data_IF_867189501299
#
_entry.id   IF_867189501299
#
_cell.length_a   1.000
_cell.length_b   1.000
_cell.length_c   1.000
_cell.angle_alpha   90.00
_cell.angle_beta   90.00
_cell.angle_gamma   90.00
#
_symmetry.space_group_name_H-M   'P 1'
#
loop_
_entity.id
_entity.type
_entity.pdbx_description
1 polymer ?
#
# COMPACT_ATOMS: atom_id res chain seq x y z
N UNK A 1 78.49 4.29 -22.46
CA UNK A 1 77.97 3.20 -20.95
C UNK A 1 76.95 3.75 -20.77
N UNK A 2 75.74 3.48 -20.37
CA UNK A 2 74.94 3.24 -19.38
C UNK A 2 75.01 1.90 -18.23
N UNK A 3 74.53 1.74 -17.39
CA UNK A 3 73.79 2.32 -16.68
C UNK A 3 73.96 2.54 -14.66
N UNK A 4 73.18 3.20 -13.82
CA UNK A 4 71.43 3.00 -13.63
C UNK A 4 71.01 4.32 -12.45
N UNK A 5 70.07 4.25 -12.71
CA UNK A 5 68.51 3.74 -12.06
C UNK A 5 68.41 4.16 -10.93
N UNK A 6 67.44 5.07 -10.54
CA UNK A 6 66.58 4.91 -9.15
C UNK A 6 65.26 5.54 -9.88
N UNK A 7 64.42 4.84 -10.38
CA UNK A 7 62.66 5.39 -10.25
C UNK A 7 61.93 5.51 -8.84
N UNK A 8 61.00 6.68 -9.01
CA UNK A 8 59.89 6.67 -8.06
C UNK A 8 58.57 7.78 -8.47
N UNK A 9 58.12 7.13 -9.25
CA UNK A 9 56.87 7.47 -9.96
C UNK A 9 55.31 7.35 -8.80
N UNK A 10 55.47 7.80 -8.40
CA UNK A 10 53.85 8.20 -7.05
C UNK A 10 52.83 8.63 -8.48
N UNK A 11 52.17 7.48 -8.65
CA UNK A 11 50.80 7.55 -9.21
C UNK A 11 50.15 7.61 -7.75
N UNK A 12 48.72 8.84 -8.16
CA UNK A 12 48.02 9.32 -7.57
C UNK A 12 46.96 8.29 -7.20
N UNK A 13 46.91 7.49 -5.55
CA UNK A 13 46.16 6.28 -5.19
C UNK A 13 44.52 6.93 -5.62
N UNK A 14 43.85 6.72 -6.93
CA UNK A 14 42.77 6.56 -7.22
C UNK A 14 41.74 6.39 -6.58
N UNK A 15 41.64 6.65 -5.12
CA UNK A 15 40.34 6.21 -3.44
C UNK A 15 38.87 6.18 -4.52
N UNK A 16 39.05 4.71 -5.70
CA UNK A 16 37.60 4.65 -5.81
C UNK A 16 36.75 4.32 -4.26
N UNK A 17 36.41 5.21 -3.85
CA UNK A 17 34.66 5.64 -2.48
C UNK A 17 34.07 5.49 -3.54
N UNK A 18 33.50 3.96 -4.39
CA UNK A 18 32.25 3.58 -4.18
C UNK A 18 31.93 3.45 -2.76
N UNK A 19 30.67 4.38 -2.57
CA UNK A 19 30.15 4.28 -1.39
C UNK A 19 29.11 2.93 -1.78
N UNK A 20 29.29 2.05 -0.84
CA UNK A 20 28.53 1.23 -0.73
C UNK A 20 26.88 1.55 -0.40
N UNK A 21 26.55 2.62 0.27
CA UNK A 21 25.50 2.78 0.05
C UNK A 21 24.40 2.79 -1.00
N UNK A 22 24.72 2.34 -2.16
CA UNK A 22 24.30 1.93 -3.73
C UNK A 22 23.05 1.07 -2.94
N UNK A 23 23.74 0.04 -2.02
CA UNK A 23 22.58 -1.07 -1.14
C UNK A 23 20.86 -0.95 -0.82
N UNK A 24 20.36 -1.24 -2.22
CA UNK A 24 19.04 -1.34 -2.15
C UNK A 24 18.54 -0.32 -1.66
N UNK A 25 18.08 0.95 -1.65
CA UNK A 25 17.35 1.77 -1.30
C UNK A 25 15.80 1.79 -2.06
N UNK A 26 15.44 1.20 -0.99
CA UNK A 26 13.77 1.24 -0.68
C UNK A 26 13.15 2.68 -0.68
N UNK A 27 12.75 3.08 -1.98
CA UNK A 27 12.00 4.18 -2.07
C UNK A 27 10.01 3.70 -1.32
N UNK A 28 9.94 4.39 -0.35
CA UNK A 28 8.72 4.40 0.10
C UNK A 28 7.79 5.36 -0.55
N UNK A 29 7.25 5.74 -1.49
CA UNK A 29 5.98 6.87 -1.41
C UNK A 29 4.70 6.41 -0.63
N UNK A 30 4.72 7.72 0.24
CA UNK A 30 2.85 7.41 0.74
C UNK A 30 1.70 8.12 0.17
N UNK A 31 1.06 7.52 -0.23
CA UNK A 31 -0.06 7.98 -0.91
C UNK A 31 -1.32 8.10 0.05
N UNK A 32 -1.95 9.34 0.26
CA UNK A 32 -3.12 9.07 1.33
C UNK A 32 -4.35 9.89 0.13
N UNK A 33 -5.41 9.33 0.23
CA UNK A 33 -6.66 9.67 -0.20
C UNK A 33 -8.00 9.75 0.67
N UNK A 34 -8.97 10.39 0.32
CA UNK A 34 -10.14 10.37 0.87
C UNK A 34 -11.38 9.93 0.53
N UNK A 35 -12.09 9.03 0.68
CA UNK A 35 -13.39 8.41 -0.59
C UNK A 35 -14.30 8.41 1.24
N UNK A 36 -15.86 9.20 0.67
CA UNK A 36 -16.76 8.93 1.57
C UNK A 36 -17.91 8.40 1.29
N UNK A 37 -18.59 7.44 1.79
CA UNK A 37 -19.82 6.77 1.74
C UNK A 37 -20.50 6.96 2.44
N UNK A 38 -22.04 7.09 2.33
CA UNK A 38 -23.02 7.29 3.16
C UNK A 38 -23.99 6.17 2.66
N UNK A 39 -24.10 5.62 4.11
CA UNK A 39 -25.33 4.37 3.61
C UNK A 39 -26.43 4.88 4.65
N UNK A 40 -27.69 5.48 3.58
CA UNK A 40 -28.88 6.01 4.42
C UNK A 40 -29.62 4.27 4.58
N UNK A 41 -30.70 4.75 5.87
CA UNK A 41 -31.51 4.01 6.68
C UNK A 41 -30.69 2.76 7.10
N UNK A 42 -29.54 3.02 7.83
CA UNK A 42 -28.52 2.12 8.19
C UNK A 42 -29.41 0.83 9.36
N UNK A 43 -30.41 1.55 10.15
CA UNK A 43 -30.63 0.45 10.89
C UNK A 43 -31.71 -0.42 10.46
N UNK A 44 -32.45 -0.34 9.38
CA UNK A 44 -33.01 -1.43 8.70
C UNK A 44 -32.30 -2.16 8.42
N UNK A 45 -31.13 -2.23 8.39
CA UNK A 45 -30.23 -3.24 7.59
C UNK A 45 -29.89 -3.62 9.06
N UNK A 46 -29.93 -3.84 10.08
CA UNK A 46 -30.08 -4.53 11.30
C UNK A 46 -31.26 -5.58 11.93
N UNK A 47 -32.44 -4.59 11.25
CA UNK A 47 -33.70 -5.47 11.63
C UNK A 47 -34.30 -6.47 10.67
N UNK A 48 -33.04 -6.36 9.66
CA UNK A 48 -33.81 -7.39 8.54
C UNK A 48 -33.47 -8.79 8.94
N UNK A 49 -34.46 -10.01 8.41
CA UNK A 49 -34.31 -11.02 8.98
C UNK A 49 -32.75 -11.82 8.42
N UNK A 50 -32.49 -11.23 7.20
CA UNK A 50 -31.11 -11.74 6.92
C UNK A 50 -29.83 -12.10 7.80
N UNK A 51 -29.23 -13.08 8.23
CA UNK A 51 -28.45 -13.87 9.04
C UNK A 51 -26.94 -12.40 8.23
N UNK A 52 -26.94 -12.41 6.93
CA UNK A 52 -25.49 -11.64 6.76
C UNK A 52 -26.04 -10.86 5.29
N UNK A 53 -25.66 -9.66 6.12
CA UNK A 53 -25.95 -8.36 4.85
C UNK A 53 -24.86 -8.03 4.68
N UNK A 54 -24.20 -7.73 3.32
CA UNK A 54 -22.99 -7.35 2.25
C UNK A 54 -23.69 -5.95 2.02
N UNK A 55 -22.97 -4.81 2.42
CA UNK A 55 -23.36 -3.84 1.15
C UNK A 55 -21.77 -3.14 0.68
N UNK A 56 -21.84 -2.74 -0.50
CA UNK A 56 -20.89 -2.26 -0.93
C UNK A 56 -20.91 -0.83 -1.66
N UNK A 57 -19.99 0.03 -1.47
CA UNK A 57 -19.69 1.60 -2.28
C UNK A 57 -19.64 0.88 -3.83
N UNK A 58 -20.41 2.12 -4.30
CA UNK A 58 -19.57 2.04 -5.96
C UNK A 58 -17.90 2.27 -5.60
N UNK A 59 -17.21 1.68 -6.89
CA UNK A 59 -15.94 1.78 -6.59
C UNK A 59 -15.36 3.05 -6.84
N UNK A 60 -14.32 3.20 -6.32
CA UNK A 60 -13.15 4.57 -6.46
C UNK A 60 -11.86 4.38 -6.39
N UNK A 61 -11.21 5.19 -7.09
CA UNK A 61 -9.73 5.48 -7.63
C UNK A 61 -9.21 7.29 -6.53
N UNK A 62 -8.23 6.39 -6.39
CA UNK A 62 -7.14 7.44 -5.91
C UNK A 62 -6.92 9.10 -6.90
N UNK A 63 -7.38 10.21 -6.37
CA UNK A 63 -6.97 11.16 -7.60
C UNK A 63 -6.07 11.57 -8.09
N UNK A 64 -4.64 11.30 -7.44
CA UNK A 64 -3.38 11.28 -7.84
C UNK A 64 -2.20 10.75 -7.65
N UNK A 65 -1.09 10.08 -8.20
CA UNK A 65 -0.25 9.44 -8.08
C UNK A 65 -0.35 8.07 -8.81
N UNK A 66 0.67 6.99 -8.63
CA UNK A 66 0.84 6.43 -9.58
C UNK A 66 -0.25 4.88 -9.26
N UNK A 67 -1.11 5.13 -8.35
CA UNK A 67 -2.22 4.73 -7.79
C UNK A 67 -3.65 4.90 -8.82
N UNK A 68 -3.63 6.11 -9.28
CA UNK A 68 -4.55 6.17 -10.28
C UNK A 68 -5.54 5.13 -10.92
N UNK A 69 -4.97 4.24 -11.39
CA UNK A 69 -5.50 3.25 -12.08
C UNK A 69 -6.11 2.24 -11.38
N UNK A 70 -6.49 2.05 -10.04
CA UNK A 70 -6.67 1.53 -8.94
C UNK A 70 -8.02 1.93 -9.00
N UNK A 71 -8.89 0.67 -8.74
CA UNK A 71 -10.06 0.62 -7.89
C UNK A 71 -10.49 0.17 -6.71
N UNK A 72 -11.18 0.46 -6.34
CA UNK A 72 -10.95 0.19 -4.77
C UNK A 72 -12.59 0.00 -4.50
N UNK A 73 -13.29 -0.43 -3.53
CA UNK A 73 -14.80 -0.03 -2.54
C UNK A 73 -14.61 -0.71 -1.40
N UNK A 74 -15.55 -0.06 -0.79
CA UNK A 74 -16.07 -0.10 0.76
C UNK A 74 -17.16 -1.60 0.93
N UNK A 75 -16.48 -2.19 1.59
CA UNK A 75 -17.84 -3.78 2.19
C UNK A 75 -17.65 -3.34 3.03
N UNK A 76 -19.45 -3.17 3.53
CA UNK A 76 -19.66 -3.41 5.15
C UNK A 76 -20.74 -4.31 5.22
N UNK A 77 -20.24 -5.16 6.50
CA UNK A 77 -21.97 -6.23 7.37
C UNK A 77 -21.71 -5.26 8.43
N UNK A 78 -23.06 -5.27 8.08
CA UNK A 78 -23.64 -3.98 9.33
C UNK A 78 -23.57 -4.79 10.63
N UNK A 79 -23.71 -6.33 10.50
CA UNK A 79 -24.59 -7.35 11.71
C UNK A 79 -23.04 -8.04 11.92
N UNK A 80 -21.86 -7.39 10.97
CA UNK A 80 -20.49 -8.12 11.32
C UNK A 80 -19.80 -9.52 10.27
N UNK A 81 -18.97 -9.77 10.10
CA UNK A 81 -18.86 -11.06 9.02
C UNK A 81 -18.47 -12.53 9.96
N UNK A 82 -18.19 -13.48 9.30
CA UNK A 82 -18.01 -14.81 9.69
C UNK A 82 -18.60 -15.36 11.00
N UNK A 83 -20.14 -15.24 11.12
CA UNK A 83 -20.77 -15.89 12.02
C UNK A 83 -20.64 -15.60 13.69
N UNK A 84 -19.80 -14.76 13.80
CA UNK A 84 -20.10 -14.57 15.29
C UNK A 84 -20.67 -13.19 15.62
N UNK A 85 -21.91 -13.48 16.52
CA UNK A 85 -22.93 -12.80 16.89
C UNK A 85 -22.63 -11.18 17.53
N UNK A 86 -23.26 -10.05 16.31
CA UNK A 86 -23.88 -8.73 16.30
C UNK A 86 -23.29 -7.38 16.93
N UNK A 87 -22.53 -8.08 17.84
CA UNK A 87 -21.73 -6.72 18.72
C UNK A 87 -20.74 -5.37 18.01
N UNK A 88 -20.04 -6.14 16.83
CA UNK A 88 -19.71 -5.48 15.90
C UNK A 88 -20.03 -5.35 14.57
N UNK A 89 -19.91 -4.12 14.13
CA UNK A 89 -20.01 -3.94 12.39
C UNK A 89 -18.81 -3.97 11.84
N UNK A 90 -18.49 -5.30 10.36
CA UNK A 90 -17.19 -5.40 9.82
C UNK A 90 -17.21 -4.29 8.96
N UNK A 91 -15.93 -3.41 8.70
CA UNK A 91 -15.72 -2.68 7.32
C UNK A 91 -14.58 -3.35 6.51
N UNK A 92 -14.84 -3.72 5.37
CA UNK A 92 -13.49 -4.23 4.84
C UNK A 92 -13.08 -2.71 3.45
N UNK A 93 -11.74 -2.80 3.16
CA UNK A 93 -11.33 -1.93 2.19
C UNK A 93 -11.13 -2.88 1.15
N UNK A 94 -11.71 -3.42 0.01
CA UNK A 94 -11.74 -4.49 -0.82
C UNK A 94 -10.55 -3.65 -2.35
N UNK A 95 -9.51 -4.29 -2.80
CA UNK A 95 -8.66 -3.84 -4.06
C UNK A 95 -9.35 -4.81 -5.38
N UNK A 96 -10.01 -3.81 -6.47
CA UNK A 96 -10.99 -4.52 -7.37
C UNK A 96 -10.06 -4.84 -8.31
N UNK A 97 -9.05 -4.03 -8.77
CA UNK A 97 -8.44 -3.72 -10.23
C UNK A 97 -6.89 -2.81 -10.14
N UNK A 98 -6.43 -3.29 -10.69
CA UNK A 98 -5.13 -1.85 -11.03
C UNK A 98 -4.53 -2.50 -12.17
N UNK A 99 -3.37 -1.43 -12.35
CA UNK A 99 -2.26 -2.26 -13.49
C UNK A 99 -1.47 -3.21 -12.96
N UNK A 100 -1.13 -3.33 -11.53
CA UNK A 100 -0.34 -4.26 -11.05
C UNK A 100 -0.99 -5.23 -10.04
N UNK A 101 -0.24 -6.28 -9.66
CA UNK A 101 -0.64 -6.91 -8.63
C UNK A 101 -0.34 -6.14 -7.15
N UNK A 102 -1.22 -5.94 -6.49
CA UNK A 102 -0.86 -5.53 -4.75
C UNK A 102 -0.40 -6.23 -3.64
N UNK A 103 0.48 -6.07 -2.93
CA UNK A 103 0.45 -6.71 -1.58
C UNK A 103 -0.31 -5.70 -0.35
N UNK A 104 -0.78 -6.12 0.42
CA UNK A 104 -1.81 -5.14 1.39
C UNK A 104 -1.06 -6.11 2.46
N UNK A 105 -0.91 -4.76 3.77
CA UNK A 105 -0.44 -5.35 4.92
C UNK A 105 -1.21 -4.88 6.16
N UNK A 106 -2.06 -5.27 6.64
CA UNK A 106 -3.02 -4.26 7.90
C UNK A 106 -2.05 -4.16 8.43
N UNK A 107 -2.05 -2.83 9.72
CA UNK A 107 -1.62 -2.64 10.99
C UNK A 107 -2.45 -2.00 12.17
N UNK A 108 -2.66 -2.60 13.38
CA UNK A 108 -3.25 -1.72 14.11
C UNK A 108 -2.64 -1.61 15.54
N UNK A 109 -2.94 0.13 15.93
CA UNK A 109 -2.32 0.45 16.91
C UNK A 109 -2.69 0.55 18.05
#
# INVERSE_FOLDING_TARGET
MSPGTTNSSLLPIMRNEYSLDSVCCTRRTLHTFSHMWIVENFSSYLEDPEPIICLSSSPFSPVSGCSVATQWRLVCYPKGNYGASSNYMSIFLEYIKGERDIKAKAEYS
#
